data_IF_334471934857
#
_entry.id   IF_334471934857
#
_cell.length_a   1.000
_cell.length_b   1.000
_cell.length_c   1.000
_cell.angle_alpha   90.00
_cell.angle_beta   90.00
_cell.angle_gamma   90.00
#
_symmetry.space_group_name_H-M   'P 1'
#
loop_
_entity.id
_entity.type
_entity.pdbx_description
1 polymer ?
#
# COMPACT_ATOMS: atom_id res chain seq x y z
N UNK A 1 9.69 47.89 40.27
CA UNK A 1 8.87 49.32 40.17
C UNK A 1 7.67 49.61 39.37
N UNK A 2 6.78 48.71 40.13
CA UNK A 2 5.37 49.23 40.73
C UNK A 2 4.49 49.66 39.60
N UNK A 3 3.13 49.31 39.58
CA UNK A 3 2.35 48.67 40.41
C UNK A 3 1.25 48.74 39.81
N UNK A 4 0.10 47.80 40.19
CA UNK A 4 -1.44 47.66 40.96
C UNK A 4 -2.18 47.84 39.54
N UNK A 5 -3.11 47.15 39.37
CA UNK A 5 -4.87 46.34 39.81
C UNK A 5 -5.73 46.84 39.42
N UNK A 6 -6.68 46.26 38.81
CA UNK A 6 -7.47 45.23 39.39
C UNK A 6 -7.96 44.78 38.92
N UNK A 7 -8.22 43.15 39.43
CA UNK A 7 -9.71 41.94 39.39
C UNK A 7 -10.93 42.48 40.11
N UNK A 8 -11.92 42.05 40.43
CA UNK A 8 -12.57 41.31 40.45
C UNK A 8 -14.12 40.87 39.49
N UNK A 9 -14.89 39.63 39.84
CA UNK A 9 -15.07 38.50 40.29
C UNK A 9 -15.99 37.45 40.13
N UNK A 10 -15.67 36.25 39.71
CA UNK A 10 -16.42 35.31 40.31
C UNK A 10 -18.01 35.45 39.83
N UNK A 11 -17.78 33.28 39.63
CA UNK A 11 -18.90 32.27 39.97
C UNK A 11 -20.28 32.46 38.82
N UNK A 12 -20.94 30.94 38.37
CA UNK A 12 -21.00 29.66 39.81
C UNK A 12 -21.63 28.64 38.49
N UNK A 13 -20.78 27.74 39.24
CA UNK A 13 -21.59 26.22 38.82
C UNK A 13 -22.64 25.84 40.14
N UNK A 14 -23.63 25.47 39.46
CA UNK A 14 -23.76 24.01 39.73
C UNK A 14 -24.53 23.00 39.08
N UNK A 15 -24.78 21.56 39.18
CA UNK A 15 -24.92 20.84 40.42
C UNK A 15 -24.80 19.40 40.38
N UNK A 16 -25.28 18.96 40.71
CA UNK A 16 -24.85 16.85 41.27
C UNK A 16 -25.74 16.51 41.72
N UNK A 17 -26.14 15.40 41.76
CA UNK A 17 -27.41 14.35 42.45
C UNK A 17 -29.02 14.10 41.94
N UNK A 18 -29.55 13.29 41.66
CA UNK A 18 -29.70 11.92 42.37
C UNK A 18 -29.94 10.37 41.90
N UNK A 19 -29.97 9.43 42.57
CA UNK A 19 -30.38 7.65 42.01
C UNK A 19 -31.82 7.95 42.41
N UNK A 20 -33.01 7.30 41.84
CA UNK A 20 -33.52 6.69 42.30
C UNK A 20 -33.70 4.65 41.36
N UNK A 21 -34.21 4.37 42.09
CA UNK A 21 -34.64 2.34 42.26
C UNK A 21 -35.97 1.69 41.64
N UNK A 22 -35.92 1.31 41.09
CA UNK A 22 -37.05 -0.24 41.03
C UNK A 22 -38.25 0.35 40.18
N UNK A 23 -38.61 -0.69 39.28
CA UNK A 23 -38.56 -2.44 39.33
C UNK A 23 -39.72 -3.30 38.33
N UNK A 24 -39.56 -4.23 38.54
CA UNK A 24 -40.34 -5.58 37.52
C UNK A 24 -41.21 -5.35 36.50
N UNK A 25 -40.96 -5.85 35.37
CA UNK A 25 -42.00 -6.52 34.55
C UNK A 25 -41.31 -7.51 32.81
N UNK A 26 -40.83 -8.91 33.05
CA UNK A 26 -41.35 -9.59 32.05
C UNK A 26 -42.53 -9.39 31.42
N UNK A 27 -42.55 -10.64 30.42
CA UNK A 27 -41.67 -11.23 29.22
C UNK A 27 -41.93 -10.79 27.29
N UNK A 28 -40.80 -11.23 27.49
CA UNK A 28 -41.08 -11.80 25.66
C UNK A 28 -40.06 -12.15 25.06
N UNK A 29 -40.06 -13.71 24.16
CA UNK A 29 -39.76 -14.30 22.99
C UNK A 29 -38.00 -13.89 23.10
N UNK A 30 -36.91 -14.68 23.42
CA UNK A 30 -35.52 -14.89 22.81
C UNK A 30 -36.26 -15.58 21.36
N UNK A 31 -35.58 -14.66 20.38
CA UNK A 31 -35.61 -14.96 18.90
C UNK A 31 -33.67 -14.95 18.72
N UNK A 32 -32.95 -16.03 18.85
CA UNK A 32 -32.02 -15.99 18.60
C UNK A 32 -31.26 -16.51 17.35
N UNK A 33 -31.60 -15.14 16.56
CA UNK A 33 -31.05 -15.11 14.91
C UNK A 33 -29.44 -15.02 15.26
N UNK A 34 -29.28 -15.98 14.20
CA UNK A 34 -28.00 -16.55 14.61
C UNK A 34 -26.98 -15.42 13.46
N UNK A 35 -25.87 -15.25 14.14
CA UNK A 35 -24.86 -13.55 13.28
C UNK A 35 -24.88 -13.99 11.76
N UNK A 36 -25.21 -12.78 11.42
CA UNK A 36 -25.29 -13.25 9.72
C UNK A 36 -23.94 -14.23 9.32
N UNK A 37 -23.79 -15.28 8.57
CA UNK A 37 -22.39 -15.51 8.06
C UNK A 37 -22.19 -15.01 7.13
N UNK A 38 -21.45 -13.99 7.51
CA UNK A 38 -20.75 -13.56 6.48
C UNK A 38 -19.17 -14.25 6.13
N UNK A 39 -19.47 -14.78 4.68
CA UNK A 39 -18.56 -15.38 4.12
C UNK A 39 -18.57 -14.31 2.94
N UNK A 40 -17.19 -13.46 3.87
CA UNK A 40 -16.22 -12.95 2.95
C UNK A 40 -15.05 -13.36 2.57
N UNK A 41 -15.22 -14.35 1.62
CA UNK A 41 -13.96 -14.89 1.25
C UNK A 41 -12.96 -14.04 0.84
N UNK A 42 -11.97 -13.72 1.51
CA UNK A 42 -10.50 -13.45 1.50
C UNK A 42 -10.36 -12.96 0.00
N UNK A 43 -10.74 -11.97 -0.56
CA UNK A 43 -10.11 -11.12 -2.12
C UNK A 43 -8.62 -10.99 -2.37
N UNK A 44 -7.97 -10.48 -1.58
CA UNK A 44 -5.99 -10.09 -1.61
C UNK A 44 -5.47 -11.82 -1.45
N UNK A 45 -5.93 -12.62 -0.23
CA UNK A 45 -5.09 -14.12 -0.51
C UNK A 45 -5.90 -14.64 -1.57
N UNK A 46 -6.69 -14.45 -1.91
CA UNK A 46 -7.53 -15.12 -3.28
C UNK A 46 -6.77 -14.04 -4.60
N UNK A 47 -5.92 -13.26 -4.70
CA UNK A 47 -5.49 -13.25 -6.04
C UNK A 47 -3.90 -13.58 -5.99
N UNK A 48 -3.00 -13.72 -4.62
CA UNK A 48 -1.92 -14.60 -4.36
C UNK A 48 -2.09 -16.04 -4.94
N UNK A 49 -3.75 -16.54 -4.80
CA UNK A 49 -3.51 -17.96 -4.79
C UNK A 49 -4.38 -18.08 -6.32
N UNK A 50 -4.84 -17.12 -7.15
CA UNK A 50 -5.04 -17.64 -8.53
C UNK A 50 -4.36 -17.02 -9.60
N UNK A 51 -3.23 -18.03 -9.36
CA UNK A 51 -2.25 -17.99 -10.50
C UNK A 51 -2.19 -19.57 -10.70
N UNK A 52 -3.06 -20.47 -10.27
CA UNK A 52 -3.43 -21.68 -10.81
C UNK A 52 -3.36 -22.21 -12.38
N UNK A 53 -3.99 -21.03 -13.09
CA UNK A 53 -3.91 -21.20 -14.46
C UNK A 53 -3.49 -20.81 -15.21
N UNK A 54 -2.07 -20.56 -15.16
CA UNK A 54 -0.97 -20.01 -16.53
C UNK A 54 0.18 -21.33 -15.96
N UNK A 55 0.05 -22.80 -16.62
CA UNK A 55 0.70 -23.67 -16.34
C UNK A 55 1.99 -23.75 -15.55
N UNK A 56 1.78 -24.45 -14.64
CA UNK A 56 2.52 -24.44 -13.33
C UNK A 56 4.29 -25.32 -13.91
N UNK A 57 5.18 -24.76 -14.22
CA UNK A 57 6.35 -24.67 -14.64
C UNK A 57 6.79 -23.78 -13.65
N UNK A 58 6.30 -24.24 -12.47
CA UNK A 58 7.89 -23.92 -11.34
C UNK A 58 7.44 -22.22 -11.30
N UNK A 59 6.50 -22.07 -10.74
CA UNK A 59 6.28 -20.37 -10.30
C UNK A 59 6.66 -19.95 -9.21
N UNK A 60 8.36 -20.14 -8.79
CA UNK A 60 9.09 -19.99 -7.94
C UNK A 60 9.86 -18.31 -8.10
N UNK A 61 10.30 -17.90 -9.70
CA UNK A 61 11.24 -17.26 -10.03
C UNK A 61 10.42 -15.67 -9.95
N UNK A 62 9.58 -15.39 -10.10
CA UNK A 62 9.10 -14.23 -9.90
C UNK A 62 8.44 -13.38 -8.94
N UNK A 63 9.01 -12.40 -8.36
CA UNK A 63 8.21 -11.82 -7.39
C UNK A 63 7.34 -10.61 -6.79
N UNK A 64 6.59 -10.82 -7.27
CA UNK A 64 5.37 -9.84 -6.82
C UNK A 64 5.89 -8.32 -6.95
N UNK A 65 5.26 -7.18 -7.35
CA UNK A 65 6.24 -5.90 -7.74
C UNK A 65 5.65 -5.15 -6.02
N UNK A 66 4.47 -5.59 -5.88
CA UNK A 66 4.11 -5.06 -4.31
C UNK A 66 5.49 -5.27 -3.28
N UNK A 67 6.22 -6.60 -3.19
CA UNK A 67 7.43 -6.94 -2.54
C UNK A 67 8.17 -5.49 -3.16
N UNK A 68 8.67 -5.45 -3.92
CA UNK A 68 9.34 -4.52 -4.36
C UNK A 68 9.08 -3.24 -3.89
N UNK A 69 8.08 -2.41 -3.80
CA UNK A 69 7.57 -1.44 -2.83
C UNK A 69 7.66 -1.43 -1.40
N UNK A 70 7.70 -2.87 -1.12
CA UNK A 70 8.05 -3.03 0.37
C UNK A 70 9.30 -3.15 0.71
N UNK A 71 10.19 -3.22 0.25
CA UNK A 71 11.67 -3.91 -0.14
C UNK A 71 12.11 -2.08 -0.32
N UNK A 72 11.61 -1.22 -1.75
CA UNK A 72 12.16 -0.08 -1.44
C UNK A 72 11.59 0.82 -0.21
N UNK A 73 10.80 0.43 0.92
CA UNK A 73 10.30 1.05 1.98
C UNK A 73 11.16 0.83 3.16
N UNK A 74 11.31 -0.78 3.43
CA UNK A 74 12.18 -1.14 4.25
C UNK A 74 12.45 -2.77 3.69
N UNK A 75 14.30 -2.40 3.40
CA UNK A 75 14.47 -4.18 2.76
C UNK A 75 14.49 -5.00 3.68
N UNK A 76 14.24 -4.69 4.85
CA UNK A 76 14.19 -5.53 6.54
C UNK A 76 12.31 -6.35 6.51
N UNK A 77 11.81 -5.10 6.24
CA UNK A 77 10.32 -5.36 6.24
C UNK A 77 9.83 -6.57 4.91
N UNK A 78 10.62 -6.24 3.99
CA UNK A 78 10.04 -7.06 3.08
C UNK A 78 10.52 -8.72 3.30
N UNK A 79 12.16 -8.81 4.00
CA UNK A 79 12.46 -9.71 4.28
C UNK A 79 11.77 -10.97 5.21
N UNK A 80 11.29 -9.76 5.99
CA UNK A 80 10.39 -10.80 7.02
C UNK A 80 8.64 -11.11 6.50
N UNK A 81 8.30 -10.38 5.92
CA UNK A 81 7.10 -10.61 4.68
C UNK A 81 7.40 -12.14 4.14
N UNK A 82 8.68 -11.91 3.15
CA UNK A 82 9.01 -13.58 2.22
C UNK A 82 9.22 -14.79 3.35
N UNK A 83 9.43 -14.36 4.84
CA UNK A 83 10.13 -15.58 5.55
C UNK A 83 9.17 -16.06 6.73
N UNK A 84 7.95 -14.85 6.85
CA UNK A 84 6.62 -15.41 7.93
C UNK A 84 5.86 -15.66 7.16
N UNK A 85 5.60 -15.78 6.21
CA UNK A 85 4.04 -15.67 5.46
C UNK A 85 2.87 -15.17 6.65
N UNK A 86 3.26 -14.42 7.57
CA UNK A 86 2.21 -13.62 7.98
C UNK A 86 1.11 -12.99 6.97
N UNK A 87 -0.16 -12.76 7.13
CA UNK A 87 -1.75 -12.09 6.53
C UNK A 87 -1.05 -10.93 7.11
N UNK A 88 -1.19 -9.84 6.53
CA UNK A 88 -0.45 -8.24 7.11
C UNK A 88 -1.97 -7.40 6.07
N UNK A 89 -2.86 -6.86 6.81
CA UNK A 89 -4.06 -5.97 6.47
C UNK A 89 -3.87 -4.92 7.39
N UNK A 90 -3.85 -3.41 6.77
CA UNK A 90 -3.91 -2.39 7.43
C UNK A 90 -5.12 -2.31 7.53
N UNK A 91 -5.31 -1.00 8.24
CA UNK A 91 -7.08 -0.41 8.46
C UNK A 91 -7.15 0.84 7.30
N UNK A 92 -5.88 1.10 7.01
CA UNK A 92 -5.71 2.27 5.23
C UNK A 92 -5.98 1.33 4.38
N UNK A 93 -5.52 0.29 4.32
CA UNK A 93 -5.74 -0.65 3.55
C UNK A 93 -7.35 -1.48 2.95
N UNK A 94 -8.13 -1.89 4.13
CA UNK A 94 -9.32 -1.80 5.00
C UNK A 94 -10.73 -0.43 4.11
N UNK A 95 -10.43 0.88 4.32
CA UNK A 95 -10.43 2.36 4.47
C UNK A 95 -10.76 2.33 3.07
N UNK A 96 -9.42 1.65 1.90
CA UNK A 96 -9.26 2.48 0.85
C UNK A 96 -10.46 1.40 -0.21
N UNK A 97 -10.94 0.62 0.26
CA UNK A 97 -11.79 -0.72 -0.21
C UNK A 97 -13.29 -0.15 -0.42
N UNK A 98 -13.56 0.62 0.72
CA UNK A 98 -14.24 1.86 0.63
C UNK A 98 -14.53 2.86 0.24
N UNK A 99 -13.74 3.25 -0.33
CA UNK A 99 -13.83 4.36 -1.49
C UNK A 99 -14.30 4.21 -2.82
N UNK A 100 -14.74 5.13 -3.87
CA UNK A 100 -14.95 4.96 -5.29
C UNK A 100 -14.22 4.84 -5.59
N UNK A 101 -13.88 4.12 -6.96
CA UNK A 101 -12.98 3.94 -8.06
C UNK A 101 -12.01 5.17 -8.23
N UNK A 102 -10.96 5.26 -7.62
CA UNK A 102 -9.72 6.22 -7.60
C UNK A 102 -9.62 6.76 -9.30
N UNK A 103 -9.73 5.73 -10.28
CA UNK A 103 -9.44 6.38 -11.65
C UNK A 103 -10.72 7.06 -12.38
N UNK A 104 -12.33 7.33 -11.43
CA UNK A 104 -13.11 7.27 -11.81
C UNK A 104 -12.95 9.07 -12.87
N UNK A 105 -11.99 9.28 -11.70
CA UNK A 105 -11.94 11.03 -12.47
C UNK A 105 -10.53 11.26 -13.82
N UNK A 106 -9.73 10.14 -13.71
CA UNK A 106 -8.54 10.17 -14.46
C UNK A 106 -9.13 10.52 -15.97
N UNK A 107 -8.71 11.99 -16.23
CA UNK A 107 -8.96 12.15 -17.64
C UNK A 107 -7.73 11.47 -18.93
N UNK A 108 -8.25 10.40 -19.99
CA UNK A 108 -7.12 9.65 -20.76
C UNK A 108 -6.08 10.46 -21.36
N UNK A 109 -7.07 12.03 -21.74
CA UNK A 109 -6.70 12.44 -23.09
C UNK A 109 -6.44 11.75 -24.71
N UNK A 110 -7.09 11.04 -24.61
CA UNK A 110 -7.25 10.64 -25.85
C UNK A 110 -5.54 9.44 -26.05
N UNK A 111 -5.33 9.05 -24.77
CA UNK A 111 -4.73 7.57 -24.68
C UNK A 111 -5.82 6.03 -24.70
N UNK A 112 -5.81 5.02 -24.60
CA UNK A 112 -6.61 4.18 -24.61
C UNK A 112 -6.35 2.88 -23.03
N UNK A 113 -7.37 3.52 -22.00
CA UNK A 113 -7.48 3.17 -21.00
C UNK A 113 -7.66 1.76 -20.64
N UNK A 114 -6.24 0.86 -20.23
CA UNK A 114 -6.37 -0.62 -19.95
C UNK A 114 -6.45 -1.14 -18.49
N UNK A 115 -7.62 -1.36 -17.68
CA UNK A 115 -7.64 -1.80 -16.25
C UNK A 115 -7.06 -3.29 -15.44
N UNK A 116 -6.59 -3.65 -14.77
CA UNK A 116 -6.08 -4.49 -13.99
C UNK A 116 -5.36 -5.55 -14.99
N UNK A 117 -4.12 -5.18 -15.84
CA UNK A 117 -3.10 -5.68 -16.61
C UNK A 117 -1.99 -6.34 -16.19
N UNK A 118 -2.10 -7.40 -16.40
CA UNK A 118 -1.26 -8.65 -15.62
C UNK A 118 -0.06 -8.04 -16.40
N UNK A 119 0.87 -7.94 -15.37
CA UNK A 119 2.34 -7.68 -16.03
C UNK A 119 3.89 -8.50 -15.91
N UNK A 120 4.38 -9.00 -16.25
CA UNK A 120 5.71 -9.22 -15.47
C UNK A 120 7.08 -9.31 -16.37
N UNK A 121 8.13 -8.78 -15.39
CA UNK A 121 9.81 -8.83 -16.32
C UNK A 121 10.75 -10.06 -15.79
N UNK A 122 10.98 -11.01 -16.76
CA UNK A 122 11.91 -12.31 -16.22
C UNK A 122 13.21 -11.29 -16.31
N UNK A 123 13.14 -10.30 -16.70
CA UNK A 123 14.50 -10.03 -16.49
C UNK A 123 14.79 -9.43 -15.28
N UNK A 124 13.79 -8.24 -14.42
CA UNK A 124 13.55 -8.04 -12.93
C UNK A 124 13.54 -8.96 -12.05
N UNK A 125 12.78 -10.06 -12.49
CA UNK A 125 12.12 -10.85 -11.79
C UNK A 125 10.99 -10.54 -11.35
N UNK A 126 10.03 -9.58 -11.93
CA UNK A 126 9.12 -9.22 -11.29
C UNK A 126 7.91 -9.54 -11.86
N UNK A 127 6.44 -9.43 -11.30
CA UNK A 127 5.35 -9.65 -11.89
C UNK A 127 3.99 -8.53 -11.03
N UNK A 128 2.97 -8.86 -11.26
CA UNK A 128 1.76 -8.12 -10.82
C UNK A 128 0.31 -7.55 -11.82
N UNK A 129 -0.38 -7.26 -10.76
CA UNK A 129 -1.66 -6.20 -11.43
C UNK A 129 -1.22 -4.80 -11.47
N UNK A 130 -1.07 -3.89 -12.31
CA UNK A 130 -0.86 -2.51 -12.98
C UNK A 130 -2.89 -1.89 -12.57
N UNK A 131 -2.74 -1.66 -12.01
CA UNK A 131 -4.59 -0.59 -11.82
C UNK A 131 -4.65 -0.29 -12.99
N UNK A 132 -3.99 0.69 -13.42
CA UNK A 132 -4.06 0.73 -15.37
C UNK A 132 -2.93 1.03 -15.99
N UNK A 133 -3.06 0.67 -17.46
CA UNK A 133 -2.48 1.66 -18.14
C UNK A 133 -3.19 2.50 -19.11
N UNK A 134 -2.41 3.41 -19.57
CA UNK A 134 -2.46 4.57 -20.95
C UNK A 134 -1.80 3.67 -22.39
N UNK A 135 -2.28 3.28 -22.97
CA UNK A 135 -1.80 2.97 -24.07
C UNK A 135 -2.07 3.89 -25.70
N UNK A 136 -1.28 4.37 -26.04
CA UNK A 136 -1.56 5.16 -27.54
C UNK A 136 0.27 4.99 -28.40
N UNK A 137 0.23 4.69 -29.65
CA UNK A 137 1.31 4.58 -30.53
C UNK A 137 2.63 3.97 -30.42
N UNK A 138 2.50 2.21 -29.77
CA UNK A 138 3.08 1.68 -29.09
C UNK A 138 4.17 2.41 -27.69
N UNK A 139 3.46 3.01 -27.00
CA UNK A 139 3.83 4.24 -25.95
C UNK A 139 2.46 3.71 -24.76
N UNK A 140 3.24 3.16 -23.67
CA UNK A 140 3.06 3.34 -22.38
C UNK A 140 3.11 4.21 -21.38
N UNK A 141 2.26 4.51 -20.60
CA UNK A 141 1.72 5.21 -19.27
C UNK A 141 1.69 4.43 -18.17
N UNK A 142 1.96 3.87 -17.03
CA UNK A 142 1.91 3.15 -15.88
C UNK A 142 0.79 3.63 -14.88
N UNK A 143 -0.72 3.58 -14.49
CA UNK A 143 -1.31 4.28 -13.76
C UNK A 143 -1.27 3.82 -12.39
N UNK A 144 -0.95 4.27 -11.38
CA UNK A 144 -1.08 3.51 -9.70
C UNK A 144 -1.85 4.64 -8.85
N UNK A 145 -2.63 3.95 -8.08
CA UNK A 145 -3.48 4.61 -7.23
C UNK A 145 -3.35 4.38 -5.95
N UNK A 146 -3.58 5.61 -5.12
CA UNK A 146 -2.84 6.13 -3.72
C UNK A 146 -4.38 6.59 -3.35
N UNK A 147 -5.13 6.12 -3.07
CA UNK A 147 -7.06 6.88 -3.20
C UNK A 147 -6.81 7.73 -1.46
N UNK A 148 -5.66 7.59 -0.52
CA UNK A 148 -5.93 7.30 0.73
C UNK A 148 -4.66 8.59 1.02
N UNK A 149 -3.79 8.76 -0.21
CA UNK A 149 -2.35 9.15 0.15
C UNK A 149 -2.44 10.61 -0.84
N UNK A 150 -1.65 11.38 0.07
CA UNK A 150 -1.65 13.26 -0.41
C UNK A 150 -0.39 12.69 -1.25
N UNK A 151 -0.28 12.86 -2.37
CA UNK A 151 0.65 13.20 -3.69
C UNK A 151 1.23 14.30 -4.12
N UNK A 152 2.03 14.63 -4.16
CA UNK A 152 2.59 15.69 -5.06
C UNK A 152 4.49 15.51 -5.76
N UNK A 153 5.01 15.89 -6.68
CA UNK A 153 6.29 15.37 -7.07
C UNK A 153 7.15 15.37 -6.03
N UNK A 154 7.46 16.35 -5.31
CA UNK A 154 8.40 16.51 -4.22
C UNK A 154 8.18 15.14 -2.92
N UNK A 155 7.03 15.01 -3.06
CA UNK A 155 6.24 13.83 -1.95
C UNK A 155 7.04 12.06 -2.50
N UNK A 156 6.42 12.21 -4.24
CA UNK A 156 7.29 11.26 -4.66
C UNK A 156 9.02 10.69 -5.09
N UNK A 157 9.53 12.03 -5.18
CA UNK A 157 10.95 11.97 -4.83
C UNK A 157 11.73 11.96 -3.16
N UNK A 158 10.80 11.67 -2.18
CA UNK A 158 11.45 11.85 -1.09
C UNK A 158 10.75 10.94 -0.47
N UNK A 159 9.62 10.97 0.75
CA UNK A 159 8.87 9.86 1.77
C UNK A 159 7.72 9.05 0.48
N UNK A 160 7.46 9.22 -0.37
CA UNK A 160 6.74 8.12 -1.16
C UNK A 160 7.87 7.68 -2.47
N UNK A 161 8.68 7.60 -2.10
CA UNK A 161 9.58 6.97 -3.37
C UNK A 161 9.34 5.43 -3.56
N UNK A 162 8.96 4.72 -2.69
CA UNK A 162 8.40 3.73 -2.78
C UNK A 162 7.45 3.10 -3.42
N UNK A 163 6.44 3.91 -3.83
CA UNK A 163 5.44 4.26 -4.65
C UNK A 163 5.68 4.56 -5.80
N UNK A 164 6.45 5.92 -5.81
CA UNK A 164 7.00 5.87 -7.55
C UNK A 164 8.10 4.58 -7.74
N UNK A 165 8.53 3.76 -7.35
CA UNK A 165 9.64 2.66 -7.75
C UNK A 165 8.41 1.50 -7.81
N UNK A 166 7.25 1.45 -7.19
CA UNK A 166 5.87 0.42 -7.48
C UNK A 166 5.45 0.77 -9.32
N UNK A 167 4.90 1.86 -9.01
CA UNK A 167 4.44 2.82 -10.35
C UNK A 167 5.63 2.10 -11.76
N UNK A 168 6.77 2.77 -11.79
CA UNK A 168 8.11 2.68 -12.35
C UNK A 168 8.19 0.84 -12.61
N UNK A 169 8.30 0.00 -11.36
CA UNK A 169 8.53 -1.58 -11.86
C UNK A 169 7.22 -2.29 -12.47
N UNK A 170 6.42 -1.58 -12.42
CA UNK A 170 4.62 -1.68 -13.20
C UNK A 170 4.99 -1.49 -14.99
N UNK A 171 5.21 -0.26 -15.10
CA UNK A 171 5.67 0.18 -16.37
C UNK A 171 7.16 -0.68 -17.25
N UNK A 172 7.70 -1.01 -16.38
CA UNK A 172 9.41 -1.51 -17.13
C UNK A 172 8.72 -3.36 -16.92
N UNK A 173 8.35 -3.83 -16.73
CA UNK A 173 7.34 -4.78 -16.50
C UNK A 173 6.25 -5.10 -17.89
N UNK A 174 5.34 -4.19 -17.75
CA UNK A 174 4.66 -3.87 -19.18
C UNK A 174 5.31 -3.42 -20.67
N UNK A 175 6.41 -3.11 -20.83
CA UNK A 175 7.04 -2.85 -21.66
C UNK A 175 7.63 -4.37 -22.45
N UNK A 176 8.17 -5.03 -21.03
CA UNK A 176 8.32 -6.23 -21.73
C UNK A 176 7.46 -7.31 -21.86
N UNK A 177 6.23 -7.41 -21.27
CA UNK A 177 4.90 -7.98 -21.14
C UNK A 177 4.36 -7.60 -22.46
N UNK A 178 4.02 -6.29 -23.06
CA UNK A 178 3.50 -5.98 -24.09
C UNK A 178 4.23 -5.21 -25.42
N UNK A 179 5.16 -4.95 -25.05
CA UNK A 179 5.97 -4.47 -26.00
C UNK A 179 6.29 -3.13 -26.34
N UNK A 180 5.75 -2.67 -25.24
CA UNK A 180 5.45 -1.17 -25.55
C UNK A 180 6.67 -0.39 -24.69
N UNK A 181 7.07 0.85 -25.29
CA UNK A 181 7.74 2.01 -24.32
C UNK A 181 7.45 2.68 -22.73
N UNK A 182 7.76 2.74 -22.28
CA UNK A 182 7.27 3.20 -21.04
C UNK A 182 8.16 4.97 -21.45
N UNK A 183 6.53 5.43 -21.17
CA UNK A 183 7.13 6.84 -20.92
C UNK A 183 7.28 8.07 -20.01
N UNK A 184 6.25 7.10 -18.87
CA UNK A 184 6.05 8.36 -17.61
C UNK A 184 4.81 6.96 -16.67
N UNK A 185 5.20 7.31 -15.44
CA UNK A 185 3.86 7.18 -14.53
C UNK A 185 3.37 7.80 -13.76
N UNK A 186 2.08 7.49 -13.63
CA UNK A 186 0.73 8.64 -13.22
C UNK A 186 0.43 8.20 -11.83
N UNK A 187 0.85 9.20 -10.73
CA UNK A 187 0.00 8.31 -9.25
C UNK A 187 -0.97 9.25 -9.09
N UNK A 188 -2.39 8.67 -8.75
CA UNK A 188 -3.48 9.16 -8.47
C UNK A 188 -3.75 9.10 -6.92
N UNK A 189 -3.42 10.19 -6.04
CA UNK A 189 -3.78 9.75 -4.75
C UNK A 189 -4.99 10.67 -4.88
N UNK A 190 -5.27 11.44 -2.90
CA UNK A 190 -6.21 11.82 -2.88
C UNK A 190 -6.38 13.06 -3.07
N UNK A 191 -7.19 13.67 -4.29
CA UNK A 191 -7.54 14.69 -4.69
C UNK A 191 -6.30 15.47 -6.17
N UNK A 192 -5.75 14.40 -6.73
CA UNK A 192 -5.16 15.23 -7.61
C UNK A 192 -4.13 13.91 -8.08
N UNK A 193 -3.49 13.98 -9.58
CA UNK A 193 -2.86 12.80 -10.04
C UNK A 193 -1.16 13.74 -10.14
N UNK A 194 -0.26 12.48 -10.26
CA UNK A 194 1.05 13.37 -10.66
C UNK A 194 1.44 11.92 -11.60
N UNK A 195 2.03 13.02 -13.02
CA UNK A 195 2.73 12.30 -13.64
C UNK A 195 3.92 12.92 -13.46
N UNK A 196 5.20 11.86 -13.18
CA UNK A 196 6.50 11.49 -13.44
C UNK A 196 6.65 11.22 -14.35
N UNK A 197 8.20 11.75 -15.71
CA UNK A 197 8.56 10.78 -16.78
C UNK A 197 9.72 10.26 -15.88
N UNK A 198 9.90 8.42 -16.53
CA UNK A 198 10.61 7.98 -16.17
C UNK A 198 12.02 7.78 -16.95
N UNK A 199 13.13 8.20 -16.04
CA UNK A 199 14.22 8.35 -16.05
C UNK A 199 15.43 7.27 -16.32
N UNK A 200 16.56 7.18 -16.75
CA UNK A 200 17.77 5.85 -16.70
C UNK A 200 17.89 5.45 -15.51
N UNK A 201 18.12 6.81 -14.58
CA UNK A 201 18.19 6.89 -12.87
C UNK A 201 17.11 6.01 -12.27
N UNK A 202 15.89 6.17 -12.82
CA UNK A 202 14.93 5.41 -12.35
C UNK A 202 14.42 4.32 -12.52
N UNK A 203 14.72 3.79 -13.58
CA UNK A 203 15.15 2.42 -14.17
C UNK A 203 16.29 1.64 -13.01
N UNK A 204 17.29 2.52 -13.08
CA UNK A 204 18.27 1.83 -12.47
C UNK A 204 17.71 1.76 -11.03
N UNK A 205 17.57 2.52 -10.16
CA UNK A 205 17.10 2.36 -9.06
C UNK A 205 16.04 0.96 -8.82
N UNK A 206 15.23 1.12 -10.02
CA UNK A 206 14.52 0.16 -9.50
C UNK A 206 15.00 -1.37 -9.88
N UNK A 207 15.86 -1.56 -10.77
CA UNK A 207 17.25 -2.68 -11.31
C UNK A 207 17.79 -3.19 -9.89
N UNK A 208 18.16 -2.10 -8.96
CA UNK A 208 19.04 -2.27 -7.59
C UNK A 208 17.74 -2.73 -6.46
N UNK A 209 16.90 -2.35 -6.72
CA UNK A 209 15.37 -2.45 -5.64
C UNK A 209 15.25 -4.38 -6.24
N UNK A 210 14.76 -4.71 -7.17
CA UNK A 210 15.00 -5.69 -7.72
C UNK A 210 16.11 -6.75 -7.62
N UNK A 211 17.14 -7.08 -7.88
CA UNK A 211 18.03 -7.41 -7.46
C UNK A 211 18.08 -7.92 -5.60
N UNK A 212 18.27 -6.63 -5.20
CA UNK A 212 18.19 -6.86 -3.57
C UNK A 212 16.89 -7.30 -2.82
N UNK A 213 15.85 -7.67 -3.70
CA UNK A 213 14.78 -8.21 -3.24
C UNK A 213 14.95 -9.49 -3.26
N UNK A 214 15.45 -9.64 -4.60
CA UNK A 214 15.80 -11.20 -4.90
C UNK A 214 16.89 -11.78 -4.28
N UNK A 215 18.06 -10.97 -3.65
CA UNK A 215 19.11 -11.88 -2.67
C UNK A 215 18.14 -12.01 -1.25
N UNK A 216 17.58 -11.01 -0.95
CA UNK A 216 16.23 -10.94 0.33
C UNK A 216 15.38 -12.60 -0.41
N UNK A 217 14.77 -12.94 -1.26
CA UNK A 217 14.33 -14.04 -1.06
C UNK A 217 15.62 -15.31 -1.71
N UNK A 218 16.61 -15.50 -1.28
CA UNK A 218 16.92 -16.50 -1.51
C UNK A 218 17.95 -16.45 0.12
N UNK A 219 17.45 -15.60 1.68
CA UNK A 219 17.67 -15.93 2.55
C UNK A 219 18.83 -14.72 2.79
N UNK A 220 19.16 -13.98 2.05
CA UNK A 220 19.96 -12.95 2.58
C UNK A 220 19.47 -11.56 3.44
N UNK A 221 19.57 -11.91 4.45
CA UNK A 221 18.98 -10.60 5.33
C UNK A 221 19.66 -9.24 5.44
N UNK A 222 19.56 -7.95 5.05
CA UNK A 222 19.51 -7.03 4.28
C UNK A 222 19.82 -5.95 5.91
N UNK A 223 19.43 -6.69 6.77
CA UNK A 223 19.86 -6.13 8.14
C UNK A 223 19.18 -5.30 8.64
N UNK A 224 19.14 -4.58 9.87
CA UNK A 224 18.45 -3.15 10.57
C UNK A 224 18.97 -2.36 9.88
N UNK A 225 17.90 -1.04 9.69
CA UNK A 225 18.03 0.02 9.58
C UNK A 225 17.10 0.79 10.00
N UNK A 226 17.42 1.62 11.19
CA UNK A 226 16.68 2.27 12.08
C UNK A 226 16.43 3.19 11.29
N UNK A 227 15.05 4.13 11.69
CA UNK A 227 14.37 5.03 11.07
C UNK A 227 12.75 5.58 11.28
N UNK A 228 12.41 6.67 11.05
CA UNK A 228 11.19 6.88 11.49
C UNK A 228 9.73 5.87 11.37
N UNK A 229 9.90 5.06 10.32
CA UNK A 229 9.11 4.03 9.96
C UNK A 229 9.30 2.84 10.57
N UNK A 230 10.07 2.64 11.50
CA UNK A 230 10.06 1.78 12.53
C UNK A 230 8.91 1.47 13.79
N UNK A 231 8.41 2.91 13.90
CA UNK A 231 7.68 2.94 14.99
C UNK A 231 6.17 2.36 14.90
N UNK A 232 5.37 2.33 13.38
CA UNK A 232 4.78 2.10 12.44
C UNK A 232 4.86 0.15 12.11
N UNK A 233 6.34 -0.17 12.53
CA UNK A 233 6.53 -1.43 12.25
C UNK A 233 5.90 -2.68 13.24
N UNK A 234 4.99 -3.54 11.67
CA UNK A 234 4.36 -4.40 12.57
C UNK A 234 5.83 -5.45 13.37
N UNK A 235 7.04 -5.80 12.63
CA UNK A 235 7.92 -6.23 12.75
C UNK A 235 9.33 -5.64 14.06
N UNK A 236 9.28 -4.37 14.30
CA UNK A 236 9.78 -3.82 15.49
C UNK A 236 10.29 -4.51 15.96
N UNK A 237 9.72 -5.22 17.22
CA UNK A 237 10.45 -6.26 17.99
C UNK A 237 11.49 -7.40 17.52
N UNK A 238 10.75 -7.98 17.21
CA UNK A 238 11.34 -9.09 16.01
C UNK A 238 13.01 -8.14 15.33
N UNK A 239 12.66 -7.00 15.14
CA UNK A 239 14.03 -6.46 13.96
C UNK A 239 14.81 -6.32 14.97
N UNK A 240 14.19 -5.59 16.29
CA UNK A 240 15.60 -5.32 17.27
C UNK A 240 15.91 -6.14 17.87
N UNK A 241 15.11 -7.34 18.51
CA UNK A 241 15.86 -8.59 18.77
C UNK A 241 16.52 -9.57 18.29
N UNK A 242 16.88 -8.98 17.03
CA UNK A 242 17.42 -10.14 15.83
C UNK A 242 18.83 -9.63 15.63
N UNK A 243 20.15 -10.34 16.35
CA UNK A 243 21.21 -10.47 16.38
C UNK A 243 21.94 -9.51 15.03
N UNK A 244 22.50 -8.40 15.22
CA UNK A 244 23.57 -8.01 14.02
C UNK A 244 24.41 -9.88 13.08
N UNK A 245 24.06 -10.40 12.37
CA UNK A 245 24.99 -11.18 11.74
C UNK A 245 26.05 -10.70 10.93
#
# INVERSE_FOLDING_TARGET
SSGWAARPSRRTSPERLSRSRGGSGTPSSSSSSPPPRCGARWWWASRWLRWRGWSATRSSELLPVVLLKEYAYCPRYAFFRLSLELPYVTESMEAARRLPDPLAGLDPGGWEVRRGVRVASRRLGLWGVADALLVRGGLVKVVEAKALTPVSRRALRGRLRHVLAQAVAYGMCAEETLRLTLQSVVVVGSGRAVEERVTPALRAYVEALAAGLRRAARGEDPGPKRGPRCWYCAYRELCWAAPRL
#
